data_IF_791065338340
#
_entry.id   IF_791065338340
#
_cell.length_a   1.000
_cell.length_b   1.000
_cell.length_c   1.000
_cell.angle_alpha   90.00
_cell.angle_beta   90.00
_cell.angle_gamma   90.00
#
_symmetry.space_group_name_H-M   'P 1'
#
loop_
_entity.id
_entity.type
_entity.pdbx_description
1 polymer ?
#
# COMPACT_ATOMS: atom_id res chain seq x y z
N UNK A 1 -0.97 6.85 -7.44
CA UNK A 1 0.03 6.33 -9.22
C UNK A 1 1.95 5.94 -8.15
N UNK A 2 2.23 5.30 -8.43
CA UNK A 2 3.57 4.70 -8.03
C UNK A 2 4.62 5.28 -9.44
N UNK A 3 4.70 6.71 -9.55
CA UNK A 3 6.17 7.18 -10.77
C UNK A 3 7.12 6.43 -10.56
N UNK A 4 7.77 5.80 -9.93
CA UNK A 4 8.94 5.07 -10.12
C UNK A 4 9.13 4.00 -11.53
N UNK A 5 10.24 4.44 -11.74
CA UNK A 5 10.76 3.93 -13.17
C UNK A 5 12.24 3.24 -12.50
N UNK A 6 12.81 2.26 -13.00
CA UNK A 6 14.19 1.20 -12.33
C UNK A 6 14.74 1.68 -13.73
N UNK A 7 16.47 1.31 -13.01
CA UNK A 7 17.48 1.67 -14.19
C UNK A 7 17.01 0.23 -15.46
N UNK A 8 17.40 0.28 -16.71
CA UNK A 8 17.94 -0.73 -17.61
C UNK A 8 18.50 -1.64 -16.87
N UNK A 9 18.38 -2.90 -17.35
CA UNK A 9 19.51 -4.23 -16.64
C UNK A 9 18.59 -5.06 -15.96
N UNK A 10 19.36 -6.57 -15.99
CA UNK A 10 18.49 -7.66 -15.90
C UNK A 10 17.80 -8.08 -14.23
N UNK A 11 17.52 -8.78 -13.52
CA UNK A 11 16.89 -8.91 -12.75
C UNK A 11 16.67 -7.37 -11.77
N UNK A 12 16.27 -7.87 -10.81
CA UNK A 12 16.01 -6.19 -9.66
C UNK A 12 16.71 -4.93 -9.60
N UNK A 13 16.12 -4.31 -10.73
CA UNK A 13 17.26 -2.76 -10.69
C UNK A 13 16.97 -1.46 -9.81
N UNK A 14 18.16 -0.73 -9.39
CA UNK A 14 17.91 0.45 -8.50
C UNK A 14 16.60 1.33 -9.21
N UNK A 15 16.49 2.17 -8.59
CA UNK A 15 15.45 3.58 -9.30
C UNK A 15 15.83 4.08 -9.53
N UNK A 16 15.41 4.84 -10.76
CA UNK A 16 15.81 5.69 -11.78
C UNK A 16 15.15 7.09 -11.27
N UNK A 17 16.08 7.76 -10.47
CA UNK A 17 15.52 9.64 -10.17
C UNK A 17 15.51 10.22 -11.72
N UNK A 18 16.20 9.97 -12.74
CA UNK A 18 16.57 10.74 -13.75
C UNK A 18 14.85 10.80 -14.73
N UNK A 19 14.03 9.81 -14.35
CA UNK A 19 12.39 9.19 -14.71
C UNK A 19 11.38 9.78 -13.96
N UNK A 20 11.74 10.57 -13.26
CA UNK A 20 10.69 11.49 -12.81
C UNK A 20 10.23 12.12 -12.96
N UNK A 21 10.63 13.20 -13.82
CA UNK A 21 9.83 14.12 -14.98
C UNK A 21 9.12 13.66 -16.00
N UNK A 22 9.90 12.56 -16.61
CA UNK A 22 9.28 12.13 -17.70
C UNK A 22 7.70 11.01 -17.29
N UNK A 23 7.70 10.28 -16.08
CA UNK A 23 6.51 9.91 -15.49
C UNK A 23 5.20 11.09 -15.08
N UNK A 24 6.25 12.11 -14.39
CA UNK A 24 4.86 13.15 -14.25
C UNK A 24 4.52 13.76 -15.52
N UNK A 25 5.09 14.06 -16.88
CA UNK A 25 4.54 14.33 -17.82
C UNK A 25 3.70 13.44 -18.58
N UNK A 26 3.55 11.98 -18.61
CA UNK A 26 3.05 10.97 -18.90
C UNK A 26 1.53 11.37 -18.09
N UNK A 27 1.48 11.28 -17.07
CA UNK A 27 0.80 11.83 -15.90
C UNK A 27 -0.51 12.98 -16.61
N UNK A 28 0.58 13.99 -16.22
CA UNK A 28 -0.01 15.41 -16.78
C UNK A 28 -1.05 15.08 -18.61
N UNK A 29 -0.35 14.15 -19.43
CA UNK A 29 -0.91 13.93 -20.57
C UNK A 29 -1.90 13.08 -20.84
N UNK A 30 -2.03 12.12 -20.18
CA UNK A 30 -2.74 11.14 -20.21
C UNK A 30 -3.87 10.57 -19.26
N UNK A 31 -3.38 10.62 -18.03
CA UNK A 31 -3.70 10.22 -17.08
C UNK A 31 -4.51 11.10 -15.62
N UNK A 32 -4.39 12.66 -15.69
CA UNK A 32 -4.16 13.32 -14.55
C UNK A 32 -5.83 13.30 -13.99
N UNK A 33 -6.77 13.25 -14.99
CA UNK A 33 -7.96 13.25 -14.19
C UNK A 33 -8.48 12.17 -13.50
N UNK A 34 -7.52 11.17 -13.57
CA UNK A 34 -7.85 9.65 -13.09
C UNK A 34 -6.95 9.36 -11.83
N UNK A 35 -6.55 10.38 -11.35
CA UNK A 35 -5.35 10.04 -10.87
C UNK A 35 -5.45 11.19 -9.42
N UNK A 36 -5.55 10.16 -8.00
CA UNK A 36 -5.87 11.46 -6.81
C UNK A 36 -4.59 11.65 -6.16
N UNK A 37 -3.43 10.63 -6.11
CA UNK A 37 -2.54 11.11 -5.40
C UNK A 37 -0.85 9.60 -6.41
N UNK A 38 0.12 10.65 -5.51
CA UNK A 38 1.22 10.06 -5.99
C UNK A 38 1.95 8.85 -5.03
N UNK A 39 2.37 8.12 -4.80
CA UNK A 39 2.64 7.08 -4.32
C UNK A 39 4.73 6.67 -3.98
N UNK A 40 5.16 7.79 -2.65
CA UNK A 40 6.54 7.43 -3.48
C UNK A 40 7.09 5.48 -3.54
N UNK A 41 7.99 5.70 -3.61
CA UNK A 41 8.85 3.72 -4.18
C UNK A 41 8.08 2.86 -3.34
N UNK A 42 7.74 1.80 -3.77
CA UNK A 42 7.66 0.43 -3.36
C UNK A 42 8.25 -0.82 -2.98
N UNK A 43 8.18 -0.68 -1.67
CA UNK A 43 9.23 -1.73 -0.88
C UNK A 43 10.51 -1.99 -1.39
N UNK A 44 10.99 -0.82 -1.61
CA UNK A 44 12.26 -0.64 -1.94
C UNK A 44 13.76 -1.55 -0.77
N UNK A 45 12.92 -1.59 0.12
CA UNK A 45 14.01 -1.92 0.80
C UNK A 45 14.31 -3.69 0.93
N UNK A 46 13.36 -4.06 0.07
CA UNK A 46 13.78 -5.34 -0.30
C UNK A 46 13.87 -5.54 -1.77
N UNK A 47 13.84 -4.60 -2.27
CA UNK A 47 13.61 -4.31 -3.93
C UNK A 47 14.13 -3.61 -4.33
N UNK A 48 15.76 -3.43 -3.87
CA UNK A 48 16.47 -2.48 -4.56
C UNK A 48 17.63 -2.78 -5.26
N UNK A 49 17.88 -4.09 -5.30
CA UNK A 49 18.56 -4.69 -6.13
C UNK A 49 20.35 -4.67 -5.90
N UNK A 50 20.80 -3.83 -6.85
CA UNK A 50 22.75 -3.66 -6.73
C UNK A 50 22.90 -2.33 -5.66
N UNK A 51 22.10 -1.78 -5.21
CA UNK A 51 21.86 -0.32 -4.94
C UNK A 51 22.34 -0.42 -3.14
N UNK A 52 23.53 -0.27 -3.38
CA UNK A 52 23.88 -0.33 -1.29
C UNK A 52 23.53 1.06 -0.56
N UNK A 53 23.16 1.69 -0.71
CA UNK A 53 22.97 3.23 -0.62
C UNK A 53 21.50 3.51 -0.99
N UNK A 54 20.35 2.27 -0.67
CA UNK A 54 19.04 2.25 -0.83
C UNK A 54 18.02 3.32 0.05
N UNK A 55 18.73 3.26 1.20
CA UNK A 55 18.17 4.49 2.28
C UNK A 55 18.40 5.64 1.57
N UNK A 56 19.02 6.26 1.18
CA UNK A 56 19.59 7.64 0.73
C UNK A 56 18.88 7.77 -0.46
N UNK A 57 18.93 6.78 -1.46
CA UNK A 57 18.24 7.12 -2.73
C UNK A 57 16.60 6.78 -2.84
N UNK A 58 15.94 6.25 -1.49
CA UNK A 58 14.54 6.44 -1.41
C UNK A 58 14.18 7.85 -0.94
N UNK A 59 15.24 8.12 0.11
CA UNK A 59 14.47 9.49 0.36
C UNK A 59 15.10 10.67 -0.59
N UNK A 60 16.11 10.20 -0.85
CA UNK A 60 16.06 11.41 -2.17
C UNK A 60 15.19 11.55 -3.47
N UNK A 61 14.60 10.29 -4.08
CA UNK A 61 13.18 10.56 -4.67
C UNK A 61 12.16 10.58 -3.68
N UNK A 62 11.85 10.74 -3.32
CA UNK A 62 10.49 10.67 -2.28
C UNK A 62 10.76 12.54 -2.31
N UNK A 63 11.85 13.03 -1.71
CA UNK A 63 12.04 14.40 -1.74
C UNK A 63 11.49 14.97 -2.92
N UNK A 64 12.26 14.53 -3.96
CA UNK A 64 12.25 14.70 -5.34
C UNK A 64 11.06 14.85 -5.95
N UNK A 65 10.40 13.87 -5.84
CA UNK A 65 8.77 13.79 -6.24
C UNK A 65 7.71 14.53 -5.68
N UNK A 66 8.29 14.84 -4.02
CA UNK A 66 7.21 15.70 -3.60
C UNK A 66 7.39 17.09 -4.00
N UNK A 67 9.11 17.52 -4.17
CA UNK A 67 9.33 18.82 -4.68
C UNK A 67 8.49 19.32 -6.33
N UNK A 68 9.17 18.14 -7.04
CA UNK A 68 8.15 18.83 -8.48
C UNK A 68 7.12 18.46 -8.63
N UNK A 69 5.92 17.92 -7.63
CA UNK A 69 4.79 17.11 -7.89
C UNK A 69 3.93 19.22 -6.74
N UNK A 70 4.85 19.43 -6.24
CA UNK A 70 4.10 21.05 -5.65
C UNK A 70 4.56 22.27 -6.14
N UNK A 71 5.64 21.60 -6.86
CA UNK A 71 5.88 23.40 -8.18
C UNK A 71 5.31 23.00 -9.30
N UNK A 72 4.67 21.93 -9.44
CA UNK A 72 3.78 22.17 -10.90
C UNK A 72 2.39 22.50 -10.89
N UNK A 73 1.57 23.65 -11.88
CA UNK A 73 0.66 23.64 -10.99
C UNK A 73 -0.96 22.97 -11.59
N UNK A 74 0.01 21.76 -12.25
CA UNK A 74 -1.20 20.70 -13.05
C UNK A 74 -0.93 19.48 -11.74
N UNK A 75 0.30 19.45 -10.91
CA UNK A 75 -0.39 18.29 -10.30
C UNK A 75 0.40 18.85 -8.67
N UNK A 76 0.74 19.81 -8.43
CA UNK A 76 0.53 20.42 -6.82
C UNK A 76 -0.41 20.32 -5.83
N UNK A 77 -1.40 19.82 -6.58
CA UNK A 77 -3.09 19.44 -5.52
C UNK A 77 -3.33 17.45 -5.40
N UNK A 78 -2.25 16.78 -6.19
CA UNK A 78 -2.26 15.80 -5.95
C UNK A 78 -1.35 15.16 -4.41
N UNK A 79 -1.95 14.75 -3.56
CA UNK A 79 -1.22 14.20 -2.25
C UNK A 79 -0.33 13.06 -2.95
N UNK A 80 0.94 13.49 -1.86
CA UNK A 80 2.29 12.30 -1.82
C UNK A 80 2.04 11.75 -0.46
N UNK A 81 1.76 9.89 -0.83
CA UNK A 81 2.13 8.95 -0.63
C UNK A 81 3.71 8.53 -0.32
N UNK A 82 3.72 8.73 1.34
CA UNK A 82 5.14 7.93 1.50
C UNK A 82 5.34 6.73 0.80
N UNK A 83 6.62 6.22 0.79
CA UNK A 83 7.41 4.89 0.36
C UNK A 83 7.02 3.82 1.28
N UNK A 84 6.46 2.78 0.94
CA UNK A 84 5.93 1.51 1.75
C UNK A 84 7.61 1.05 1.65
N UNK A 85 7.64 -0.08 3.33
CA UNK A 85 8.63 -0.29 3.40
C UNK A 85 7.92 -2.00 4.28
N UNK A 86 8.82 -2.71 4.21
CA UNK A 86 8.43 -3.86 4.42
C UNK A 86 8.85 -4.50 5.77
N UNK A 87 9.67 -3.75 6.98
CA UNK A 87 10.38 -4.25 7.95
C UNK A 87 10.28 -2.46 8.72
N UNK A 88 10.18 -3.20 10.20
CA UNK A 88 10.63 -1.65 11.19
C UNK A 88 11.86 -1.25 11.26
N UNK A 89 12.85 -2.06 10.53
CA UNK A 89 14.26 -1.59 10.34
C UNK A 89 14.43 -0.78 9.79
N UNK A 90 13.56 -1.36 7.91
CA UNK A 90 13.22 -0.03 7.16
C UNK A 90 12.92 1.06 7.32
N UNK A 91 11.76 1.14 8.10
CA UNK A 91 11.22 2.53 8.53
C UNK A 91 11.84 3.26 9.50
N UNK A 92 12.56 3.01 9.97
CA UNK A 92 14.04 3.35 11.33
C UNK A 92 15.00 3.79 10.75
N UNK A 93 15.63 2.70 9.19
CA UNK A 93 16.16 3.62 8.62
C UNK A 93 16.14 5.00 7.50
N UNK A 94 15.15 4.75 7.17
CA UNK A 94 14.15 5.71 6.66
C UNK A 94 14.17 6.87 7.14
N UNK A 95 13.39 6.83 8.10
CA UNK A 95 13.07 7.61 9.18
C UNK A 95 12.34 8.94 8.86
N UNK A 96 12.33 10.19 9.26
CA UNK A 96 11.53 11.47 9.09
C UNK A 96 11.37 11.84 7.81
N UNK A 97 10.19 11.58 6.69
CA UNK A 97 9.99 12.21 5.73
C UNK A 97 8.76 12.59 5.94
N UNK A 98 8.32 13.75 7.10
CA UNK A 98 7.14 13.94 7.22
C UNK A 98 6.83 15.54 6.41
N UNK A 99 7.86 16.42 6.27
CA UNK A 99 7.87 17.62 5.37
C UNK A 99 7.93 17.37 3.86
N UNK A 100 7.41 15.73 3.53
CA UNK A 100 8.01 15.38 1.95
C UNK A 100 6.70 14.58 1.66
N UNK A 101 5.86 14.23 2.32
CA UNK A 101 4.48 13.36 1.83
C UNK A 101 3.45 14.27 2.55
N UNK A 102 1.60 13.93 2.44
CA UNK A 102 0.96 14.18 2.91
C UNK A 102 0.26 12.93 3.97
N UNK A 103 0.74 11.85 3.47
CA UNK A 103 -0.02 10.52 4.19
C UNK A 103 1.34 9.65 4.28
N UNK A 104 1.32 9.08 5.50
CA UNK A 104 2.06 8.08 5.88
C UNK A 104 1.54 6.91 5.17
N UNK A 105 2.43 5.99 4.42
CA UNK A 105 2.14 4.58 3.89
C UNK A 105 2.77 3.57 4.99
N UNK A 106 1.53 2.62 4.94
CA UNK A 106 1.79 0.97 5.49
C UNK A 106 1.08 0.13 4.69
N UNK A 107 1.94 -0.95 4.49
CA UNK A 107 1.25 -2.26 3.96
C UNK A 107 0.77 -3.12 5.38
N UNK A 108 -0.25 -3.19 5.02
CA UNK A 108 -0.75 -3.61 6.59
C UNK A 108 -1.61 -5.42 6.52
N UNK A 109 -0.51 -6.06 6.59
CA UNK A 109 -0.48 -7.56 7.03
C UNK A 109 -1.07 -8.06 7.71
N UNK A 110 -2.37 -8.45 7.62
CA UNK A 110 -2.98 -8.89 9.15
C UNK A 110 -3.00 -10.93 8.80
N UNK A 111 -2.35 -11.23 7.19
CA UNK A 111 -2.48 -12.90 7.09
C UNK A 111 -2.57 -13.80 7.73
N UNK A 112 -3.03 -14.57 8.42
CA UNK A 112 -3.77 -15.91 8.68
C UNK A 112 -5.02 -15.58 9.85
N UNK A 113 -4.93 -14.08 10.14
CA UNK A 113 -5.11 -13.45 11.81
C UNK A 113 -6.51 -13.14 11.72
N UNK A 114 -7.03 -12.62 12.56
CA UNK A 114 -8.62 -12.33 11.99
C UNK A 114 -8.19 -11.04 12.47
N UNK A 115 -9.08 -9.98 11.41
CA UNK A 115 -8.97 -8.51 11.55
C UNK A 115 -9.27 -7.99 12.75
N UNK A 116 -8.06 -7.14 13.16
CA UNK A 116 -7.85 -6.09 14.06
C UNK A 116 -7.25 -7.14 15.46
N UNK A 117 -6.76 -7.99 15.50
CA UNK A 117 -6.23 -8.95 16.38
C UNK A 117 -5.17 -7.96 17.03
N UNK A 118 -4.60 -8.20 18.32
CA UNK A 118 -4.12 -7.53 19.38
C UNK A 118 -2.81 -7.65 18.97
N UNK A 119 -2.34 -8.64 17.79
CA UNK A 119 -0.82 -8.80 17.57
C UNK A 119 0.01 -9.18 18.97
N UNK A 120 1.82 -8.09 18.90
CA UNK A 120 2.62 -8.80 19.85
C UNK A 120 2.53 -7.97 21.42
N UNK A 121 0.90 -8.26 22.14
CA UNK A 121 1.17 -8.11 22.95
C UNK A 121 0.74 -9.60 23.90
N UNK A 122 1.68 -10.27 23.59
CA UNK A 122 1.69 -11.75 24.38
C UNK A 122 0.78 -13.27 23.61
N UNK A 123 0.66 -12.79 22.47
CA UNK A 123 -0.28 -13.64 21.57
C UNK A 123 0.13 -14.38 20.40
N UNK A 124 0.51 -13.64 19.63
CA UNK A 124 0.26 -13.68 17.84
C UNK A 124 1.75 -13.13 16.88
N UNK A 125 2.31 -13.60 16.36
CA UNK A 125 3.62 -13.53 15.94
C UNK A 125 3.39 -12.32 14.69
N UNK A 126 2.68 -11.73 14.42
CA UNK A 126 2.14 -10.44 13.48
C UNK A 126 1.79 -9.48 14.08
N UNK A 127 2.28 -7.77 14.17
CA UNK A 127 1.84 -6.63 14.43
C UNK A 127 0.48 -6.16 14.60
N UNK A 128 0.00 -5.88 15.29
CA UNK A 128 -1.31 -5.35 15.70
C UNK A 128 -1.59 -3.76 14.63
N UNK A 129 -2.59 -3.66 14.22
CA UNK A 129 -2.32 -2.21 14.15
C UNK A 129 -2.44 -0.98 15.28
N UNK A 130 -2.51 -1.27 16.36
CA UNK A 130 -1.86 -0.44 17.54
C UNK A 130 -0.34 -0.38 17.38
N UNK A 131 0.21 -1.27 16.99
CA UNK A 131 1.68 -1.17 17.00
C UNK A 131 2.23 -0.78 15.58
N UNK A 132 2.03 -0.88 14.39
CA UNK A 132 1.67 -0.49 13.43
C UNK A 132 2.06 1.08 13.46
N UNK A 133 0.98 2.23 13.59
CA UNK A 133 0.74 3.12 14.45
C UNK A 133 1.84 3.82 15.11
N UNK A 134 2.17 2.96 16.19
CA UNK A 134 3.43 3.34 17.35
C UNK A 134 4.63 3.40 16.78
N UNK A 135 5.09 2.13 15.90
CA UNK A 135 6.49 1.64 15.28
C UNK A 135 6.37 1.62 14.37
N UNK A 136 5.79 1.89 13.23
CA UNK A 136 6.06 2.14 11.69
C UNK A 136 5.60 3.65 11.46
N UNK A 137 4.30 3.71 11.88
CA UNK A 137 3.96 5.60 11.28
C UNK A 137 4.90 6.50 11.61
N UNK A 138 4.92 6.47 12.70
CA UNK A 138 5.56 7.37 13.98
C UNK A 138 7.24 7.87 12.94
N UNK A 139 8.00 6.65 12.76
CA UNK A 139 9.30 6.84 12.09
C UNK A 139 8.84 7.68 10.66
N UNK A 140 8.23 7.15 9.85
CA UNK A 140 7.61 8.03 8.77
C UNK A 140 7.44 9.45 8.78
N UNK A 141 6.22 9.43 9.75
CA UNK A 141 5.91 10.90 10.05
C UNK A 141 5.74 11.21 11.77
N UNK A 142 6.85 11.80 12.46
CA UNK A 142 6.72 12.13 13.90
C UNK A 142 5.31 13.23 13.77
N UNK A 143 4.87 13.80 13.55
CA UNK A 143 3.75 14.47 13.65
C UNK A 143 2.51 13.67 13.31
N UNK A 144 2.45 12.79 13.38
CA UNK A 144 1.17 12.03 13.48
C UNK A 144 0.35 12.33 12.00
N UNK A 145 0.90 12.22 10.80
CA UNK A 145 0.24 12.28 9.63
C UNK A 145 -0.91 10.95 9.33
N UNK A 146 -1.78 11.31 8.44
CA UNK A 146 -2.84 10.26 8.31
C UNK A 146 -2.22 9.08 7.61
N UNK A 147 -2.49 7.62 7.84
CA UNK A 147 -1.96 6.98 7.16
C UNK A 147 -2.97 6.24 5.78
N UNK A 148 -2.48 5.48 4.98
CA UNK A 148 -3.10 5.23 3.28
C UNK A 148 -2.43 4.02 3.72
N UNK A 149 -3.03 3.13 3.41
CA UNK A 149 -2.45 1.73 3.85
C UNK A 149 -2.75 1.06 1.99
N UNK A 150 -1.51 1.50 1.55
CA UNK A 150 -1.41 0.82 -0.30
C UNK A 150 -1.82 -0.30 -0.52
N UNK A 151 -1.24 -1.53 0.82
CA UNK A 151 -1.68 -3.01 -0.02
C UNK A 151 -2.02 -3.36 1.63
N UNK A 152 -2.88 -3.94 1.29
CA UNK A 152 -2.79 -5.45 2.78
C UNK A 152 -4.19 -6.50 1.82
N UNK A 153 -4.68 -7.54 2.53
CA UNK A 153 -4.95 -8.37 2.33
C UNK A 153 -5.22 -9.99 2.60
N UNK A 154 -5.74 -10.69 2.22
CA UNK A 154 -5.73 -12.02 2.45
C UNK A 154 -5.45 -13.11 1.39
N UNK A 155 -4.70 -13.71 1.27
CA UNK A 155 -4.48 -14.82 0.30
C UNK A 155 -4.89 -16.50 0.78
N UNK A 156 -5.74 -17.35 -0.56
CA UNK A 156 -6.50 -18.27 -0.27
C UNK A 156 -5.48 -19.48 -0.81
N UNK A 157 -4.17 -19.50 -1.28
CA UNK A 157 -3.95 -20.58 -0.93
C UNK A 157 -3.06 -21.25 0.30
N UNK A 158 -3.91 -22.68 0.30
CA UNK A 158 -3.53 -23.31 1.76
C UNK A 158 -2.59 -23.92 1.94
N UNK A 159 -1.73 -24.37 0.76
CA UNK A 159 -0.24 -24.43 1.00
C UNK A 159 1.07 -23.45 1.50
N UNK A 160 0.28 -22.13 1.81
CA UNK A 160 1.20 -21.00 1.77
C UNK A 160 1.21 -20.33 3.39
N UNK A 161 -0.24 -21.04 4.14
CA UNK A 161 -0.07 -20.85 5.17
C UNK A 161 -1.32 -19.71 5.19
N UNK A 162 -2.26 -19.88 3.66
CA UNK A 162 -3.77 -18.91 3.21
C UNK A 162 -4.65 -19.40 4.33
N UNK A 163 -5.67 -18.55 3.87
CA UNK A 163 -7.18 -18.77 4.25
C UNK A 163 -7.95 -19.62 3.41
N UNK A 164 -9.34 -20.15 4.12
CA UNK A 164 -9.95 -20.41 3.05
C UNK A 164 -10.79 -19.25 2.24
N UNK A 165 -11.45 -19.15 1.08
CA UNK A 165 -12.23 -18.44 0.35
C UNK A 165 -13.36 -17.96 0.94
N UNK A 166 -13.36 -18.60 1.58
CA UNK A 166 -14.69 -18.70 2.62
C UNK A 166 -14.45 -17.64 4.30
N UNK A 167 -12.94 -17.91 4.81
CA UNK A 167 -12.67 -17.39 5.69
C UNK A 167 -11.99 -15.66 5.22
N UNK A 168 -11.72 -15.55 4.00
CA UNK A 168 -11.44 -14.53 3.19
C UNK A 168 -12.14 -13.72 2.76
N UNK A 169 -13.16 -14.55 2.68
CA UNK A 169 -14.76 -13.61 2.74
C UNK A 169 -15.19 -13.03 3.80
N UNK A 170 -15.18 -13.79 4.70
CA UNK A 170 -15.69 -13.00 6.13
C UNK A 170 -14.23 -12.33 6.84
N UNK A 171 -13.42 -11.92 6.37
CA UNK A 171 -12.07 -11.25 6.96
C UNK A 171 -11.83 -10.28 6.20
N UNK A 172 -11.96 -10.06 4.71
CA UNK A 172 -11.81 -9.07 3.59
C UNK A 172 -13.06 -7.35 4.19
N UNK A 173 -14.15 -7.65 4.63
CA UNK A 173 -15.28 -6.84 4.95
C UNK A 173 -14.82 -6.25 6.73
N UNK A 174 -14.26 -7.04 7.08
CA UNK A 174 -14.02 -6.73 8.18
C UNK A 174 -13.05 -6.17 8.34
N UNK A 175 -12.14 -6.46 7.71
CA UNK A 175 -10.52 -5.62 7.96
C UNK A 175 -10.62 -4.10 6.82
N UNK A 176 -11.49 -3.68 6.33
CA UNK A 176 -11.97 -2.04 5.79
C UNK A 176 -12.71 -1.67 6.73
N UNK A 177 -13.77 -2.38 7.55
CA UNK A 177 -14.30 -1.73 8.71
C UNK A 177 -13.41 -1.49 9.94
N UNK A 178 -12.57 -2.29 9.92
CA UNK A 178 -11.77 -2.50 11.38
C UNK A 178 -10.73 -1.52 11.18
N UNK A 179 -10.20 -0.65 9.70
CA UNK A 179 -9.45 -0.50 9.39
C UNK A 179 -9.71 1.08 9.39
N UNK A 180 -10.85 1.65 9.08
CA UNK A 180 -11.57 2.61 9.02
C UNK A 180 -11.78 3.27 10.47
N UNK A 181 -12.71 2.08 11.35
CA UNK A 181 -12.63 2.59 12.60
C UNK A 181 -11.47 3.09 13.50
N UNK A 182 -10.16 2.18 13.24
CA UNK A 182 -9.12 2.75 13.42
C UNK A 182 -8.47 3.82 13.04
N UNK A 183 -8.92 4.56 11.77
CA UNK A 183 -8.80 6.34 11.56
C UNK A 183 -7.63 6.06 10.37
N UNK A 184 -7.44 4.75 9.76
CA UNK A 184 -6.75 4.20 8.40
C UNK A 184 -7.28 5.17 6.91
N UNK A 185 -6.74 5.85 6.83
CA UNK A 185 -7.53 7.16 6.16
C UNK A 185 -8.28 6.37 4.65
N UNK A 186 -7.49 5.25 3.54
CA UNK A 186 -8.03 4.88 2.86
C UNK A 186 -6.84 3.76 2.70
N UNK A 187 -7.87 2.50 2.13
CA UNK A 187 -7.27 1.10 2.38
C UNK A 187 -7.75 0.27 0.71
N UNK A 188 -6.69 -0.03 0.70
CA UNK A 188 -6.00 -0.56 -0.66
C UNK A 188 -6.33 -2.25 -1.19
N UNK A 189 -7.22 -3.21 -1.23
CA UNK A 189 -6.81 -4.38 -0.96
C UNK A 189 -5.84 -5.18 -2.13
N UNK A 190 -5.23 -5.81 -1.93
CA UNK A 190 -4.10 -6.55 -2.95
C UNK A 190 -5.15 -7.92 -2.64
N UNK A 191 -5.53 -8.27 -3.97
CA UNK A 191 -5.84 -7.73 -5.54
C UNK A 191 -6.91 -7.92 -5.84
N UNK A 192 -7.71 -7.08 -7.36
CA UNK A 192 -8.45 -7.33 -7.76
C UNK A 192 -8.86 -8.77 -8.71
N UNK A 193 -8.18 -9.17 -8.93
CA UNK A 193 -7.80 -10.65 -9.72
C UNK A 193 -6.71 -11.74 -9.55
N UNK A 194 -7.29 -12.83 -9.34
CA UNK A 194 -5.66 -13.97 -9.03
C UNK A 194 -4.93 -13.58 -10.38
N UNK A 195 -3.37 -13.44 -9.79
CA UNK A 195 -2.59 -13.58 -10.55
C UNK A 195 -2.99 -15.08 -11.29
N UNK A 196 -1.75 -15.10 -12.63
CA UNK A 196 -1.78 -16.47 -13.59
C UNK A 196 -0.76 -17.14 -12.85
N UNK A 197 -0.08 -17.22 -11.95
CA UNK A 197 1.10 -17.72 -11.01
C UNK A 197 0.80 -18.53 -9.67
N UNK A 198 1.99 -19.35 -9.64
CA UNK A 198 1.60 -20.20 -8.33
C UNK A 198 1.76 -19.36 -7.07
N UNK A 199 1.83 -20.15 -5.64
CA UNK A 199 1.39 -20.00 -4.74
C UNK A 199 1.00 -18.31 -3.97
N UNK A 200 1.37 -18.11 -3.31
CA UNK A 200 0.54 -16.49 -2.32
C UNK A 200 0.20 -15.72 -3.06
N UNK A 201 1.18 -15.36 -3.99
CA UNK A 201 1.22 -13.56 -4.94
C UNK A 201 -0.35 -14.08 -6.10
N UNK A 202 -0.46 -15.65 -6.13
CA UNK A 202 -1.52 -15.85 -7.50
C UNK A 202 -2.71 -15.80 -6.38
N UNK A 203 -3.02 -15.55 -5.41
CA UNK A 203 -4.02 -15.99 -4.39
C UNK A 203 -4.72 -14.50 -3.39
N UNK A 204 -4.88 -13.97 -3.97
CA UNK A 204 -5.15 -12.23 -2.99
C UNK A 204 -6.17 -11.78 -3.96
N UNK A 205 -6.98 -12.53 -4.87
CA UNK A 205 -7.57 -11.37 -5.41
C UNK A 205 -9.09 -11.19 -4.64
N UNK A 206 -9.32 -10.99 -5.33
CA UNK A 206 -11.24 -10.27 -5.44
C UNK A 206 -11.96 -11.51 -6.28
N UNK A 207 -11.50 -11.66 -7.20
CA UNK A 207 -12.06 -12.50 -8.38
C UNK A 207 -10.61 -13.68 -8.39
N UNK A 208 -11.01 -14.49 -8.98
CA UNK A 208 -9.98 -15.62 -9.70
C UNK A 208 -9.29 -15.03 -11.18
N UNK A 209 -8.44 -15.80 -11.50
CA UNK A 209 -7.91 -15.71 -12.61
C UNK A 209 -9.02 -15.73 -13.81
N UNK A 210 -9.71 -16.57 -13.73
CA UNK A 210 -10.97 -16.77 -14.99
C UNK A 210 -12.35 -15.68 -14.37
N UNK A 211 -11.91 -14.80 -13.68
CA UNK A 211 -12.99 -13.50 -13.58
C UNK A 211 -14.27 -13.83 -12.44
N UNK A 212 -14.09 -15.58 -12.03
CA UNK A 212 -15.04 -15.87 -11.16
C UNK A 212 -14.77 -15.53 -10.11
N UNK A 213 -16.07 -15.14 -9.34
CA UNK A 213 -15.77 -14.23 -7.81
C UNK A 213 -16.10 -15.03 -6.90
N UNK A 214 -14.96 -14.81 -5.98
CA UNK A 214 -14.49 -15.11 -4.72
C UNK A 214 -15.53 -14.74 -3.44
N UNK A 215 -15.84 -15.52 -2.39
CA UNK A 215 -17.06 -14.84 -1.45
C UNK A 215 -16.33 -13.22 -0.78
N UNK A 216 -15.22 -12.94 -1.58
CA UNK A 216 -14.60 -11.19 -0.73
C UNK A 216 -15.34 -10.86 -1.31
N UNK A 217 -15.01 -11.19 -2.78
CA UNK A 217 -15.89 -10.23 -3.92
C UNK A 217 -17.36 -9.70 -3.46
N UNK A 218 -17.70 -10.57 -3.20
CA UNK A 218 -19.77 -10.97 -2.86
C UNK A 218 -19.96 -10.02 -1.83
N UNK A 219 -19.21 -10.34 -0.32
CA UNK A 219 -19.05 -9.98 0.67
C UNK A 219 -18.47 -8.07 0.56
N UNK A 220 -17.92 -8.18 0.00
CA UNK A 220 -17.39 -6.26 -0.41
C UNK A 220 -18.17 -5.80 -1.38
N UNK A 221 -18.51 -6.11 -2.14
CA UNK A 221 -19.96 -5.42 -3.23
C UNK A 221 -21.04 -5.41 -1.89
N UNK A 222 -21.58 -6.75 -1.35
CA UNK A 222 -22.56 -6.10 -0.26
C UNK A 222 -22.37 -4.99 0.81
N UNK A 223 -21.37 -5.00 0.69
CA UNK A 223 -20.56 -3.83 1.89
C UNK A 223 -20.83 -2.60 1.72
N UNK A 224 -20.43 -2.17 0.55
CA UNK A 224 -20.61 -0.99 -0.29
C UNK A 224 -22.35 -0.90 -0.71
N UNK A 225 -22.76 -1.89 -1.30
CA UNK A 225 -24.41 -1.32 -1.51
C UNK A 225 -25.01 -1.39 -0.20
N UNK A 226 -24.92 -1.59 1.11
CA UNK A 226 -25.24 -1.37 2.14
C UNK A 226 -24.73 -0.08 2.48
N UNK A 227 -23.53 0.64 2.59
CA UNK A 227 -23.39 1.77 2.56
C UNK A 227 -23.31 2.84 1.61
N UNK A 228 -23.81 2.81 0.47
CA UNK A 228 -24.16 3.48 -0.29
C UNK A 228 -25.06 4.31 -0.43
N UNK A 229 -24.73 5.15 1.07
CA UNK A 229 -26.70 6.46 1.08
C UNK A 229 -25.93 7.21 0.07
N UNK A 230 -27.13 7.53 -0.76
CA UNK A 230 -26.97 8.77 -1.53
C UNK A 230 -27.14 9.98 -0.83
N UNK A 231 -27.51 9.80 0.59
CA UNK A 231 -28.58 11.04 1.04
C UNK A 231 -29.85 11.25 0.36
N UNK A 232 -30.29 12.36 1.53
CA UNK A 232 -31.81 12.51 0.99
C UNK A 232 -31.88 13.08 -0.53
N UNK A 233 -32.34 13.22 -1.61
CA UNK A 233 -32.90 13.75 -2.60
C UNK A 233 -33.52 14.89 -2.36
#
# INVERSE_FOLDING_TARGET
MIPERRKSGPGIQPIDPTQIDVVLNEIKSQALSAIVSLEAPNEYDVFHGSDTDWVNNIRNYTILLYRKAQTDEMLRNLSIIGPSLTSLEAYEAVGNMDSYIDYVNLHLYQWGYWPGNEGWDNKSTIPSITYYFNKYARQQSPSGKRVQSTETGYQDDLHNAGLSEEADGKYAPRAFAEFFRRGIYRTFKYELVNQDIPGKEGAFGLLRNDLSEKPSFRAITNLISILNDKGPN
#
